data_IF_524795336203
#
_entry.id   IF_524795336203
#
_cell.length_a   1.000
_cell.length_b   1.000
_cell.length_c   1.000
_cell.angle_alpha   90.00
_cell.angle_beta   90.00
_cell.angle_gamma   90.00
#
_symmetry.space_group_name_H-M   'P 1'
#
loop_
_entity.id
_entity.type
_entity.pdbx_description
1 polymer ?
#
# COMPACT_ATOMS: atom_id res chain seq x y z
N UNK A 1 1.38 7.72 -2.49
CA UNK A 1 0.36 6.70 -2.57
C UNK A 1 -0.06 6.06 -1.01
N UNK A 2 -1.00 6.01 -0.17
CA UNK A 2 -1.15 5.80 0.59
C UNK A 2 -0.63 4.18 1.04
N UNK A 3 0.13 3.78 1.85
CA UNK A 3 1.43 2.39 2.07
C UNK A 3 0.39 1.75 3.29
N UNK A 4 -0.46 2.83 4.39
CA UNK A 4 -0.37 2.16 5.32
C UNK A 4 -2.16 2.23 5.50
N UNK A 5 -2.75 1.47 6.14
CA UNK A 5 -4.60 1.72 6.50
C UNK A 5 -4.27 1.16 7.56
N UNK A 6 -4.88 2.40 8.72
CA UNK A 6 -5.15 2.15 9.85
C UNK A 6 -6.58 1.78 10.28
N UNK A 7 -6.85 0.79 10.93
CA UNK A 7 -8.11 0.59 11.51
C UNK A 7 -8.40 0.87 13.29
N UNK A 8 -9.11 1.43 13.53
CA UNK A 8 -9.39 1.83 14.42
C UNK A 8 -10.42 0.86 15.19
N UNK A 9 -10.73 0.76 16.07
CA UNK A 9 -11.26 -0.21 17.36
C UNK A 9 -12.62 0.18 17.18
N UNK A 10 -13.09 1.48 17.03
CA UNK A 10 -14.46 1.53 16.57
C UNK A 10 -14.94 2.03 15.25
N UNK A 11 -15.09 0.74 14.43
CA UNK A 11 -15.50 0.76 13.21
C UNK A 11 -16.76 1.88 12.41
N UNK A 12 -16.98 2.39 13.61
CA UNK A 12 -18.31 4.02 13.37
C UNK A 12 -17.38 5.07 13.50
N UNK A 13 -16.23 5.28 13.49
CA UNK A 13 -15.48 6.33 14.38
C UNK A 13 -15.28 7.06 13.01
N UNK A 14 -15.60 8.21 13.25
CA UNK A 14 -15.47 9.09 11.83
C UNK A 14 -15.13 10.20 12.40
N UNK A 15 -13.82 10.90 12.18
CA UNK A 15 -13.08 12.32 13.05
C UNK A 15 -11.64 12.14 12.73
N UNK A 16 -10.77 13.40 13.25
CA UNK A 16 -9.27 13.53 13.28
C UNK A 16 -8.72 12.86 15.00
N UNK A 17 -7.85 12.06 14.05
CA UNK A 17 -6.67 11.60 15.60
C UNK A 17 -5.49 11.51 14.97
N UNK A 18 -4.42 12.11 15.74
CA UNK A 18 -3.04 12.56 15.35
C UNK A 18 -2.63 13.28 13.93
N UNK A 19 -3.64 14.15 13.59
CA UNK A 19 -3.65 14.58 12.48
C UNK A 19 -4.43 13.71 11.35
N UNK A 20 -4.52 12.36 11.39
CA UNK A 20 -5.45 11.53 10.73
C UNK A 20 -6.46 11.31 10.27
N UNK A 21 -7.41 11.81 9.36
CA UNK A 21 -8.67 12.21 9.20
C UNK A 21 -8.75 10.52 9.07
N UNK A 22 -9.96 9.81 9.76
CA UNK A 22 -10.58 8.62 9.78
C UNK A 22 -12.79 8.82 9.51
N UNK A 23 -12.65 7.94 8.36
CA UNK A 23 -13.71 7.67 7.73
C UNK A 23 -14.59 6.14 8.10
N UNK A 24 -15.35 6.06 9.18
CA UNK A 24 -15.79 4.69 9.36
C UNK A 24 -14.81 3.66 9.77
N UNK A 25 -13.96 4.05 10.84
CA UNK A 25 -12.70 3.85 11.49
C UNK A 25 -11.84 3.40 10.62
N UNK A 26 -11.82 3.68 9.32
CA UNK A 26 -10.74 3.54 8.70
C UNK A 26 -10.01 4.86 8.14
N UNK A 27 -8.70 5.00 8.03
CA UNK A 27 -7.52 5.82 7.97
C UNK A 27 -6.36 5.35 6.86
N UNK A 28 -6.02 6.50 6.49
CA UNK A 28 -4.73 6.06 5.15
C UNK A 28 -3.92 6.77 5.64
N UNK A 29 -2.66 6.23 5.63
CA UNK A 29 -1.19 7.12 5.94
C UNK A 29 0.29 6.81 5.12
N UNK A 30 0.85 7.51 4.81
CA UNK A 30 2.05 7.51 4.47
C UNK A 30 3.04 7.35 5.26
N UNK A 31 2.86 7.70 6.65
CA UNK A 31 4.11 7.94 7.72
C UNK A 31 3.74 6.94 8.61
N UNK A 32 4.91 6.36 8.70
CA UNK A 32 5.33 5.18 9.09
C UNK A 32 5.93 5.70 10.75
N UNK A 33 5.74 6.72 11.36
CA UNK A 33 5.88 7.08 12.81
C UNK A 33 4.43 6.89 13.00
N UNK A 34 3.28 7.18 12.03
CA UNK A 34 1.90 7.38 12.98
C UNK A 34 1.40 5.53 12.71
N UNK A 35 2.07 4.94 12.17
CA UNK A 35 2.05 3.35 11.74
C UNK A 35 2.66 2.82 12.97
N UNK A 36 3.63 3.45 13.86
CA UNK A 36 3.71 2.63 14.99
C UNK A 36 3.10 3.47 15.90
N UNK A 37 3.04 4.31 15.92
CA UNK A 37 2.13 5.56 17.12
C UNK A 37 0.51 4.48 17.44
N UNK A 38 -0.01 4.44 15.97
CA UNK A 38 -1.15 3.53 15.86
C UNK A 38 -1.09 2.31 16.85
N UNK A 39 -0.52 1.45 15.87
CA UNK A 39 -0.19 -0.11 16.51
C UNK A 39 0.00 0.02 18.03
N UNK A 40 1.44 0.64 18.57
CA UNK A 40 1.18 1.01 20.19
C UNK A 40 0.21 1.64 20.85
N UNK A 41 -0.58 1.87 19.93
CA UNK A 41 -2.34 2.39 20.97
C UNK A 41 -3.33 1.03 20.84
N UNK A 42 -3.22 0.43 20.28
CA UNK A 42 -4.14 -0.78 19.76
C UNK A 42 -4.77 -0.77 18.28
N UNK A 43 -4.51 0.40 17.47
CA UNK A 43 -4.79 0.15 16.28
C UNK A 43 -4.53 -0.66 15.76
N UNK A 44 -5.36 -1.37 14.49
CA UNK A 44 -5.04 -2.19 13.58
C UNK A 44 -4.42 -1.63 12.61
N UNK A 45 -3.21 -2.07 11.80
CA UNK A 45 -2.45 -1.09 10.86
C UNK A 45 -1.86 -1.90 10.00
N UNK A 46 -2.62 -2.05 8.60
CA UNK A 46 -2.07 -3.15 7.87
C UNK A 46 -1.52 -2.35 6.61
N UNK A 47 -0.41 -3.04 5.74
CA UNK A 47 0.07 -2.17 4.80
C UNK A 47 -0.52 -2.61 3.62
N UNK A 48 -0.96 -1.11 2.73
CA UNK A 48 -1.81 -1.67 1.71
C UNK A 48 -1.03 -1.68 0.83
N UNK A 49 -0.43 -3.39 0.57
CA UNK A 49 0.06 -3.38 -0.84
C UNK A 49 -0.85 -3.29 -1.86
N UNK A 50 -0.91 -2.41 -2.41
CA UNK A 50 -1.77 -2.50 -3.72
C UNK A 50 -1.28 -3.89 -4.69
N UNK A 51 -2.91 -4.35 -4.38
CA UNK A 51 -2.54 -5.74 -4.97
C UNK A 51 -2.32 -5.49 -6.78
N UNK A 52 -1.27 -5.82 -6.98
CA UNK A 52 -0.74 -5.49 -8.61
C UNK A 52 -2.03 -5.53 -9.66
N UNK A 53 -2.50 -6.78 -9.43
CA UNK A 53 -3.83 -7.32 -10.03
C UNK A 53 -4.75 -5.90 -10.38
N UNK A 54 -5.13 -4.84 -9.43
CA UNK A 54 -5.76 -4.39 -9.40
C UNK A 54 -5.68 -2.93 -9.98
N UNK A 55 -4.29 -2.78 -9.99
CA UNK A 55 -3.55 -1.40 -10.72
C UNK A 55 -3.88 -1.64 -12.30
N UNK A 56 -3.70 -0.42 -12.66
CA UNK A 56 -4.03 -0.51 -14.06
C UNK A 56 -2.65 -0.21 -14.93
N UNK A 57 -2.31 -0.57 -16.24
CA UNK A 57 -1.38 -0.74 -17.00
C UNK A 57 -0.51 -0.18 -17.00
N UNK A 58 -0.70 1.48 -16.88
CA UNK A 58 -0.18 2.37 -16.63
C UNK A 58 0.82 2.33 -15.22
N UNK A 59 0.22 2.01 -13.74
CA UNK A 59 0.56 1.99 -12.78
C UNK A 59 1.30 0.93 -12.56
N UNK A 60 0.86 -0.20 -13.05
CA UNK A 60 1.73 -1.06 -13.65
C UNK A 60 3.50 -1.08 -14.13
N UNK A 61 3.76 0.11 -15.35
CA UNK A 61 4.26 0.49 -15.99
C UNK A 61 5.07 1.47 -15.02
N UNK A 62 4.61 1.98 -14.41
CA UNK A 62 5.36 3.32 -13.31
C UNK A 62 6.24 2.49 -12.00
N UNK A 63 5.56 1.24 -11.38
CA UNK A 63 5.77 0.53 -10.56
C UNK A 63 7.16 -0.43 -11.60
N UNK A 64 6.58 -0.50 -12.20
CA UNK A 64 8.42 -1.56 -13.30
C UNK A 64 9.41 -0.67 -13.47
N UNK A 65 8.92 0.41 -14.16
CA UNK A 65 10.10 1.38 -13.82
C UNK A 65 11.01 1.79 -12.43
N UNK A 66 9.91 1.84 -11.69
CA UNK A 66 10.65 2.08 -9.74
C UNK A 66 11.51 1.00 -10.03
N UNK A 67 11.16 -0.61 -9.59
CA UNK A 67 11.74 -1.67 -9.88
C UNK A 67 12.96 -1.97 -10.71
N UNK A 68 13.26 -1.02 -11.74
CA UNK A 68 14.09 -1.32 -12.74
C UNK A 68 13.98 -2.05 -13.50
N UNK A 69 12.78 -2.72 -13.81
CA UNK A 69 12.46 -3.83 -15.02
C UNK A 69 12.27 -3.46 -16.70
N UNK A 70 13.58 -3.61 -17.24
CA UNK A 70 13.97 -3.33 -18.60
C UNK A 70 12.96 -3.83 -19.43
N UNK A 71 12.15 -3.35 -20.73
CA UNK A 71 11.11 -3.71 -21.25
C UNK A 71 9.63 -3.54 -20.94
N UNK A 72 9.48 -3.22 -19.95
CA UNK A 72 8.22 -2.83 -19.25
C UNK A 72 7.19 -2.03 -19.97
N UNK A 73 7.56 -1.91 -21.57
CA UNK A 73 6.87 -0.73 -21.88
C UNK A 73 5.92 -1.39 -22.87
N UNK A 74 6.68 -2.69 -23.70
CA UNK A 74 6.10 -3.47 -24.91
C UNK A 74 5.50 -4.49 -23.84
N UNK A 75 5.45 -4.60 -22.87
CA UNK A 75 4.90 -5.94 -21.88
C UNK A 75 3.65 -5.26 -21.71
N UNK A 76 2.92 -6.82 -21.79
CA UNK A 76 1.34 -6.57 -21.49
C UNK A 76 1.13 -6.78 -20.14
N UNK A 77 -0.32 -6.45 -19.40
CA UNK A 77 -1.12 -5.88 -18.40
C UNK A 77 -0.43 -7.69 -17.34
N UNK A 78 -0.69 -8.66 -17.78
CA UNK A 78 -0.26 -9.68 -17.40
C UNK A 78 1.03 -10.44 -16.96
N UNK A 79 1.92 -9.84 -18.30
CA UNK A 79 3.42 -10.05 -17.90
C UNK A 79 3.98 -8.95 -16.85
N UNK A 80 3.28 -7.75 -17.10
CA UNK A 80 3.88 -6.83 -15.84
C UNK A 80 3.84 -6.79 -14.68
N UNK A 81 2.29 -7.54 -14.18
CA UNK A 81 1.89 -8.19 -13.10
C UNK A 81 2.77 -9.47 -12.18
N UNK A 82 3.37 -10.17 -13.42
CA UNK A 82 3.95 -11.67 -13.07
C UNK A 82 5.36 -11.05 -12.94
N UNK A 83 6.12 -10.29 -13.58
CA UNK A 83 7.63 -9.46 -13.27
C UNK A 83 7.02 -9.00 -11.73
N UNK A 84 6.51 -8.25 -11.74
CA UNK A 84 6.29 -7.31 -10.41
C UNK A 84 6.43 -8.40 -9.19
N UNK A 85 5.31 -9.26 -9.11
CA UNK A 85 4.99 -9.65 -8.03
C UNK A 85 6.31 -10.89 -8.01
N UNK A 86 6.98 -11.41 -8.89
CA UNK A 86 7.76 -12.44 -8.95
C UNK A 86 9.06 -11.51 -8.23
N UNK A 87 9.17 -10.04 -8.67
CA UNK A 87 10.12 -9.35 -7.67
C UNK A 87 10.39 -9.19 -6.13
N UNK A 88 8.72 -9.60 -5.61
CA UNK A 88 8.53 -9.09 -4.21
C UNK A 88 8.82 -10.34 -3.40
N UNK A 89 9.77 -11.52 -4.15
CA UNK A 89 10.06 -12.74 -3.29
C UNK A 89 11.35 -12.30 -2.54
N UNK A 90 12.24 -11.26 -2.72
CA UNK A 90 13.37 -10.95 -2.20
C UNK A 90 13.79 -10.19 -1.42
N UNK A 91 13.54 -10.33 0.06
CA UNK A 91 14.22 -10.09 1.33
C UNK A 91 13.28 -9.80 2.51
N UNK A 92 13.75 -10.73 2.93
CA UNK A 92 13.55 -11.69 4.42
C UNK A 92 14.90 -12.23 4.67
N UNK A 93 16.19 -11.17 4.75
CA UNK A 93 16.85 -11.44 5.70
C UNK A 93 17.04 -10.92 6.94
#
# INVERSE_FOLDING_TARGET
>A
MAKYKILAPNKEYTGLSAGVSFINGEAETENEWLVDWFRNKGYEVTKEEQRIEELTVKELKELAKDKGIEGYSDMKKDELIKVLEGVEDVKQD
#
